data_IF_219262577919
#
_entry.id   IF_219262577919
#
_cell.length_a   1.000
_cell.length_b   1.000
_cell.length_c   1.000
_cell.angle_alpha   90.00
_cell.angle_beta   90.00
_cell.angle_gamma   90.00
#
_symmetry.space_group_name_H-M   'P 1'
#
loop_
_entity.id
_entity.type
_entity.pdbx_description
1 polymer ?
#
# COMPACT_ATOMS: atom_id res chain seq x y z
N UNK A 1 3.39 5.52 -39.81
CA UNK A 1 3.14 5.98 -38.30
C UNK A 1 4.33 4.99 -37.13
N UNK A 2 5.46 5.41 -36.98
CA UNK A 2 6.35 5.08 -36.33
C UNK A 2 5.39 4.45 -34.56
N UNK A 3 4.95 2.86 -34.74
CA UNK A 3 5.45 2.46 -33.37
C UNK A 3 6.40 2.96 -32.48
N UNK A 4 5.72 3.42 -31.37
CA UNK A 4 7.05 3.62 -30.27
C UNK A 4 6.93 2.53 -29.64
N UNK A 5 8.29 1.84 -29.62
CA UNK A 5 8.16 0.63 -29.53
C UNK A 5 7.97 0.81 -27.91
N UNK A 6 7.06 0.31 -27.13
CA UNK A 6 6.99 0.53 -25.43
C UNK A 6 8.03 -0.37 -24.57
N UNK A 7 8.85 0.75 -23.85
CA UNK A 7 9.89 0.40 -23.38
C UNK A 7 9.71 -0.37 -22.01
N UNK A 8 10.37 -1.77 -21.88
CA UNK A 8 10.23 -2.82 -20.89
C UNK A 8 10.28 -1.95 -19.87
N UNK A 9 9.24 -2.28 -18.76
CA UNK A 9 8.83 -1.90 -17.92
C UNK A 9 9.31 -2.73 -16.41
N UNK A 10 10.54 -3.23 -15.19
CA UNK A 10 10.36 -4.01 -14.34
C UNK A 10 9.54 -3.19 -12.93
N UNK A 11 8.37 -4.35 -13.09
CA UNK A 11 7.37 -3.86 -12.39
C UNK A 11 7.62 -4.76 -11.20
N UNK A 12 7.73 -4.45 -9.60
CA UNK A 12 6.85 -4.82 -8.43
C UNK A 12 6.00 -4.43 -7.61
N UNK A 13 5.42 -5.67 -7.37
CA UNK A 13 4.20 -5.68 -6.41
C UNK A 13 4.34 -6.72 -5.19
N UNK A 14 4.40 -6.02 -4.08
CA UNK A 14 4.59 -7.01 -2.89
C UNK A 14 3.08 -7.12 -1.68
N UNK A 15 3.27 -8.51 -1.24
CA UNK A 15 1.87 -9.37 -1.25
C UNK A 15 1.11 -9.48 -2.07
N UNK A 16 1.96 -10.16 -3.26
CA UNK A 16 1.38 -10.19 -4.45
C UNK A 16 0.87 -11.97 -5.01
N UNK A 17 0.93 -12.97 -3.26
CA UNK A 17 0.35 -13.96 -3.76
C UNK A 17 -0.85 -14.59 -3.60
N UNK A 18 -1.58 -13.66 -3.06
CA UNK A 18 -3.24 -13.40 -3.05
C UNK A 18 -3.83 -12.56 -3.18
N UNK A 19 -5.35 -12.03 -3.13
CA UNK A 19 -6.03 -10.94 -2.88
C UNK A 19 -5.89 -9.86 -3.74
N UNK A 20 -5.55 -8.34 -3.94
CA UNK A 20 -5.24 -7.54 -4.92
C UNK A 20 -4.09 -7.58 -5.56
N UNK A 21 -2.96 -7.79 -4.52
CA UNK A 21 -1.93 -7.94 -5.32
C UNK A 21 -1.66 -8.95 -6.47
N UNK A 22 -2.05 -9.91 -6.56
CA UNK A 22 -2.29 -11.19 -7.24
C UNK A 22 -3.30 -10.92 -8.60
N UNK A 23 -4.35 -10.15 -8.24
CA UNK A 23 -5.55 -9.46 -8.98
C UNK A 23 -4.37 -8.22 -9.89
N UNK A 24 -4.14 -7.79 -9.17
CA UNK A 24 -2.83 -6.43 -9.80
C UNK A 24 -1.70 -7.12 -11.08
N UNK A 25 -1.30 -8.24 -10.96
CA UNK A 25 -0.72 -9.24 -11.17
C UNK A 25 -1.64 -9.76 -12.92
N UNK A 26 -2.36 -10.53 -12.10
CA UNK A 26 -3.41 -10.63 -13.69
C UNK A 26 -3.49 -9.56 -14.48
N UNK A 27 -4.45 -8.44 -14.16
CA UNK A 27 -4.63 -7.37 -14.61
C UNK A 27 -3.46 -6.87 -15.89
N UNK A 28 -2.09 -6.80 -14.86
CA UNK A 28 -1.00 -6.29 -15.70
C UNK A 28 -0.76 -7.59 -17.00
N UNK A 29 -1.19 -8.77 -17.12
CA UNK A 29 -0.67 -9.59 -17.78
C UNK A 29 -2.10 -9.64 -18.91
N UNK A 30 -3.19 -8.80 -18.88
CA UNK A 30 -4.51 -8.56 -19.57
C UNK A 30 -3.69 -7.28 -20.81
N UNK A 31 -3.00 -6.40 -19.54
CA UNK A 31 -2.58 -5.58 -20.78
C UNK A 31 -1.98 -6.09 -21.93
N UNK A 32 -2.32 -5.16 -23.05
CA UNK A 32 -1.40 -5.12 -24.38
C UNK A 32 0.14 -4.99 -24.43
N UNK A 33 0.51 -4.59 -23.44
CA UNK A 33 1.86 -3.84 -23.61
C UNK A 33 2.52 -5.43 -22.16
N UNK A 34 1.79 -6.07 -22.02
CA UNK A 34 2.34 -6.73 -20.96
C UNK A 34 3.67 -7.88 -21.50
N UNK A 35 3.44 -7.81 -22.49
CA UNK A 35 4.82 -9.35 -22.98
C UNK A 35 6.08 -8.55 -22.70
N UNK A 36 5.72 -7.33 -22.78
CA UNK A 36 7.29 -6.61 -22.26
C UNK A 36 7.42 -5.98 -21.06
N UNK A 37 6.65 -6.27 -20.08
CA UNK A 37 7.37 -5.84 -18.82
C UNK A 37 7.59 -7.16 -18.12
N UNK A 38 8.63 -6.63 -17.33
CA UNK A 38 9.19 -7.28 -16.23
C UNK A 38 8.46 -7.45 -14.89
N UNK A 39 7.38 -8.56 -14.57
CA UNK A 39 6.68 -8.33 -13.37
C UNK A 39 7.38 -9.16 -11.83
N UNK A 40 7.47 -8.60 -10.77
CA UNK A 40 7.86 -9.29 -9.88
C UNK A 40 6.98 -9.65 -8.68
N UNK A 41 6.82 -10.94 -8.50
CA UNK A 41 5.43 -11.22 -7.15
C UNK A 41 5.98 -11.40 -6.70
N UNK A 42 6.04 -10.48 -5.59
CA UNK A 42 6.63 -10.32 -4.12
C UNK A 42 5.75 -10.97 -3.18
N UNK A 43 6.37 -11.99 -2.51
CA UNK A 43 5.69 -12.61 -1.68
C UNK A 43 6.73 -13.20 -0.31
N UNK A 44 6.35 -12.90 0.97
CA UNK A 44 7.33 -13.44 1.91
C UNK A 44 7.45 -15.24 2.41
N UNK A 45 6.70 -15.64 1.66
CA UNK A 45 6.41 -17.26 1.40
C UNK A 45 6.54 -17.69 -0.15
N UNK A 46 7.51 -18.03 0.09
CA UNK A 46 8.08 -18.89 -1.27
C UNK A 46 7.21 -19.83 -2.18
N UNK A 47 6.44 -20.83 -1.25
CA UNK A 47 5.89 -21.89 -1.34
C UNK A 47 4.38 -21.39 -2.34
N UNK A 48 3.93 -20.28 -1.34
CA UNK A 48 2.75 -19.96 -2.11
C UNK A 48 2.68 -18.85 -2.89
N UNK A 49 3.81 -17.99 -3.12
CA UNK A 49 4.45 -17.24 -4.44
C UNK A 49 4.33 -18.39 -5.63
N UNK A 50 4.64 -19.71 -5.15
CA UNK A 50 5.10 -20.38 -6.30
C UNK A 50 3.17 -21.24 -6.70
N UNK A 51 2.51 -21.22 -5.88
CA UNK A 51 1.24 -22.01 -6.21
C UNK A 51 0.55 -20.50 -6.61
N UNK A 52 0.78 -19.11 -6.33
CA UNK A 52 0.14 -18.16 -7.23
C UNK A 52 0.30 -17.88 -8.69
N UNK A 53 2.15 -18.29 -8.79
CA UNK A 53 2.68 -18.09 -10.40
C UNK A 53 1.56 -19.20 -11.25
N UNK A 54 1.76 -20.45 -10.81
CA UNK A 54 1.21 -21.51 -11.09
C UNK A 54 -0.31 -21.05 -11.92
N UNK A 55 -1.27 -20.66 -10.75
CA UNK A 55 -2.43 -20.43 -11.34
C UNK A 55 -2.56 -19.24 -12.02
N UNK A 56 -1.46 -18.19 -12.26
CA UNK A 56 -1.16 -17.59 -13.68
C UNK A 56 -0.89 -18.01 -14.56
N UNK A 57 -0.57 -19.45 -14.61
CA UNK A 57 -0.81 -19.88 -15.93
C UNK A 57 1.03 -19.83 -16.02
N UNK A 58 1.99 -19.44 -14.82
CA UNK A 58 3.45 -19.35 -15.09
C UNK A 58 3.91 -18.62 -15.83
N UNK A 59 2.85 -17.18 -16.41
CA UNK A 59 4.00 -16.29 -17.41
C UNK A 59 5.18 -16.33 -17.74
N UNK A 60 6.14 -16.35 -18.44
CA UNK A 60 7.54 -16.29 -18.46
C UNK A 60 8.09 -14.77 -18.08
N UNK A 61 7.45 -13.95 -18.15
CA UNK A 61 7.91 -12.46 -17.62
C UNK A 61 7.50 -12.23 -16.46
N UNK A 62 6.71 -13.27 -15.35
CA UNK A 62 6.34 -12.79 -14.25
C UNK A 62 7.50 -14.00 -13.25
N UNK A 63 8.17 -13.04 -12.30
CA UNK A 63 9.14 -13.77 -10.93
C UNK A 63 8.85 -13.38 -9.81
N UNK A 64 9.05 -15.05 -8.75
CA UNK A 64 8.82 -14.97 -7.78
C UNK A 64 9.89 -14.15 -6.91
N UNK A 65 9.86 -12.79 -6.16
CA UNK A 65 10.47 -12.59 -5.08
C UNK A 65 10.08 -12.82 -3.81
N UNK A 66 11.06 -13.56 -3.25
CA UNK A 66 10.25 -13.49 -1.54
C UNK A 66 11.05 -12.22 -1.25
N UNK A 67 9.81 -11.30 -0.44
CA UNK A 67 10.25 -10.32 0.23
C UNK A 67 8.68 -10.35 1.49
N UNK A 68 9.36 -10.25 2.52
CA UNK A 68 8.55 -10.15 3.80
C UNK A 68 9.12 -8.43 4.25
N UNK A 69 8.21 -7.81 4.00
CA UNK A 69 8.34 -6.08 4.36
C UNK A 69 8.62 -5.77 5.65
N UNK A 70 7.93 -6.93 6.65
CA UNK A 70 8.70 -6.94 7.88
C UNK A 70 9.85 -7.06 8.26
N UNK A 71 10.92 -8.08 7.45
CA UNK A 71 12.17 -8.32 7.85
C UNK A 71 13.28 -7.28 6.62
N UNK A 72 14.33 -6.61 7.61
CA UNK A 72 15.24 -6.00 6.92
C UNK A 72 16.06 -7.17 6.44
N UNK A 73 16.52 -8.01 6.72
CA UNK A 73 17.30 -8.88 6.18
C UNK A 73 16.52 -9.76 4.48
N UNK A 74 15.47 -9.91 4.60
CA UNK A 74 14.69 -10.41 3.72
C UNK A 74 14.36 -9.23 2.47
N UNK A 75 14.60 -7.69 2.82
CA UNK A 75 14.34 -6.12 2.39
C UNK A 75 15.61 -6.49 1.26
N UNK A 76 16.81 -6.78 2.16
CA UNK A 76 18.09 -6.47 1.76
C UNK A 76 18.18 -7.62 0.85
N UNK A 77 18.21 -9.07 1.04
CA UNK A 77 18.32 -10.36 -0.03
C UNK A 77 17.04 -9.83 -1.52
N UNK A 78 16.03 -9.38 -1.41
CA UNK A 78 15.33 -9.14 -2.38
C UNK A 78 16.25 -7.92 -3.19
N UNK A 79 16.30 -6.80 -2.44
CA UNK A 79 17.24 -5.71 -2.92
C UNK A 79 18.16 -6.20 -4.31
N UNK A 80 19.37 -7.22 -3.20
CA UNK A 80 20.08 -7.78 -3.81
C UNK A 80 20.25 -8.07 -5.41
N UNK A 81 19.07 -9.19 -5.21
CA UNK A 81 18.60 -10.21 -6.13
C UNK A 81 17.69 -9.52 -7.08
N UNK A 82 17.27 -8.29 -7.08
CA UNK A 82 16.99 -7.01 -8.09
C UNK A 82 17.95 -6.32 -8.87
N UNK A 83 19.22 -6.42 -8.44
CA UNK A 83 20.69 -5.83 -8.54
C UNK A 83 21.15 -7.23 -9.54
N UNK A 84 21.30 -8.44 -9.35
CA UNK A 84 21.69 -9.17 -10.06
C UNK A 84 21.05 -9.98 -10.84
N UNK A 85 19.70 -10.14 -10.74
CA UNK A 85 18.73 -10.70 -11.92
C UNK A 85 18.28 -10.07 -12.68
N UNK A 86 17.68 -8.99 -12.10
CA UNK A 86 16.36 -8.20 -12.68
C UNK A 86 16.92 -6.60 -13.47
N UNK A 87 18.29 -6.82 -13.65
CA UNK A 87 18.56 -5.81 -14.58
C UNK A 87 18.86 -4.68 -13.52
N UNK A 88 18.99 -5.00 -11.90
CA UNK A 88 19.07 -3.57 -11.36
C UNK A 88 18.40 -2.21 -10.94
N UNK A 89 17.14 -2.27 -11.88
CA UNK A 89 16.28 -0.94 -11.51
C UNK A 89 14.56 -1.68 -11.52
N UNK A 90 14.14 -0.67 -10.83
CA UNK A 90 12.42 -0.63 -10.83
C UNK A 90 11.69 0.73 -11.96
N UNK A 91 10.90 0.01 -12.53
CA UNK A 91 10.35 1.62 -13.04
C UNK A 91 9.05 1.72 -12.39
N UNK A 92 8.66 0.93 -11.76
CA UNK A 92 7.31 0.82 -10.77
C UNK A 92 7.17 -0.17 -9.20
N UNK A 93 7.24 0.10 -8.34
CA UNK A 93 7.01 -0.27 -6.99
C UNK A 93 5.24 -0.45 -6.54
N UNK A 94 5.12 -1.41 -6.61
CA UNK A 94 3.51 -1.17 -5.64
C UNK A 94 3.69 -1.90 -4.89
N UNK A 95 3.61 -0.83 -3.43
CA UNK A 95 3.19 -1.56 -2.07
C UNK A 95 2.32 -1.69 -1.91
N UNK A 96 1.69 -3.20 -1.53
CA UNK A 96 0.30 -3.69 -1.91
C UNK A 96 0.42 -4.49 -0.68
N UNK A 97 1.47 -5.28 0.20
CA UNK A 97 1.52 -5.70 1.25
C UNK A 97 1.19 -5.06 2.60
N UNK A 98 0.29 -6.13 3.34
CA UNK A 98 -0.35 -5.01 3.87
C UNK A 98 -1.71 -6.16 5.24
N UNK A 99 -1.10 -5.82 6.80
CA UNK A 99 -2.61 -6.71 6.99
C UNK A 99 -3.25 -5.63 8.03
N UNK A 100 -4.74 -6.27 8.30
CA UNK A 100 -5.42 -5.31 9.35
C UNK A 100 -6.29 -6.27 10.39
N UNK A 101 -6.71 -6.00 11.27
CA UNK A 101 -7.28 -6.76 12.76
C UNK A 101 -8.57 -6.06 12.86
N UNK A 102 -9.62 -6.80 13.70
CA UNK A 102 -10.60 -5.52 14.28
C UNK A 102 -10.61 -5.64 15.66
N UNK A 103 -9.13 -6.29 16.21
CA UNK A 103 -8.81 -6.36 17.44
C UNK A 103 -7.74 -5.62 18.17
N UNK A 104 -7.87 -4.19 18.06
CA UNK A 104 -7.25 -3.33 18.49
C UNK A 104 -5.94 -3.25 19.95
N UNK A 105 -5.38 -4.26 20.09
CA UNK A 105 -4.38 -4.68 21.18
C UNK A 105 -3.11 -3.84 21.19
N UNK A 106 -2.29 -3.59 22.44
CA UNK A 106 -1.31 -3.12 21.63
C UNK A 106 -0.30 -3.87 20.83
N UNK A 107 -0.17 -5.21 21.02
CA UNK A 107 0.34 -6.63 20.47
C UNK A 107 0.07 -6.19 18.67
N UNK A 108 -1.37 -6.18 18.42
CA UNK A 108 -1.79 -6.38 17.61
C UNK A 108 -1.44 -5.00 16.68
N UNK A 109 -1.64 -3.27 17.35
CA UNK A 109 -1.66 -2.46 16.91
C UNK A 109 0.55 -2.08 16.44
N UNK A 110 1.21 -2.99 17.74
CA UNK A 110 2.29 -3.29 16.61
C UNK A 110 3.06 -3.90 15.39
N UNK A 111 1.98 -4.82 15.45
CA UNK A 111 2.49 -5.50 14.40
C UNK A 111 1.66 -4.94 12.90
N UNK A 112 0.51 -4.53 12.88
CA UNK A 112 -0.16 -3.63 12.51
C UNK A 112 0.75 -2.34 11.57
N UNK A 113 1.09 -1.64 12.49
CA UNK A 113 2.51 -0.40 11.94
C UNK A 113 3.64 -1.06 11.80
N UNK A 114 4.60 -2.16 12.30
CA UNK A 114 5.40 -2.93 11.75
C UNK A 114 4.86 -3.44 10.23
N UNK A 115 4.18 -3.68 9.87
CA UNK A 115 3.99 -4.31 8.38
C UNK A 115 3.84 -3.12 7.53
N UNK A 116 2.76 -2.41 7.67
CA UNK A 116 1.94 -1.14 7.07
C UNK A 116 2.49 0.18 6.84
N UNK A 117 3.13 0.47 7.62
CA UNK A 117 3.80 1.67 8.12
C UNK A 117 5.28 1.01 7.66
N UNK A 118 6.14 0.78 9.35
CA UNK A 118 7.42 1.17 9.15
C UNK A 118 8.17 -0.14 8.35
N UNK A 119 7.16 -1.08 7.50
CA UNK A 119 8.00 -2.17 6.87
C UNK A 119 7.73 -1.23 5.42
N UNK A 120 6.59 -0.19 4.85
CA UNK A 120 6.44 -0.07 3.46
C UNK A 120 8.01 1.56 3.71
N UNK A 121 7.99 1.62 4.66
CA UNK A 121 9.41 2.90 4.66
C UNK A 121 10.49 2.38 4.51
N UNK A 122 10.51 0.77 5.23
CA UNK A 122 11.88 0.26 4.90
C UNK A 122 11.99 0.05 3.71
N UNK A 123 11.06 -0.77 2.79
CA UNK A 123 11.40 -1.22 1.46
C UNK A 123 11.54 -0.13 1.14
N UNK A 124 10.40 0.88 0.96
CA UNK A 124 11.38 2.26 -0.05
C UNK A 124 12.61 2.93 0.51
N UNK A 125 12.67 2.79 1.70
CA UNK A 125 14.06 3.16 1.54
C UNK A 125 15.29 2.52 0.94
N UNK A 126 15.57 1.24 1.09
CA UNK A 126 15.94 0.22 0.06
C UNK A 126 15.90 0.29 -1.14
N UNK A 127 14.72 0.21 -1.87
CA UNK A 127 14.61 0.08 -3.72
C UNK A 127 14.75 1.44 -4.04
N UNK A 128 14.23 2.79 -3.27
CA UNK A 128 14.47 3.54 -3.92
C UNK A 128 15.76 4.49 -4.53
N UNK A 129 16.69 3.57 -4.46
CA UNK A 129 18.31 3.56 -5.05
C UNK A 129 18.36 3.04 -6.59
N UNK A 130 17.10 1.80 -6.89
CA UNK A 130 17.00 0.89 -7.86
C UNK A 130 16.07 1.75 -9.02
N UNK A 131 14.93 2.70 -7.89
CA UNK A 131 14.01 3.55 -8.43
C UNK A 131 14.46 4.05 -9.79
N UNK A 132 14.05 3.94 -11.15
CA UNK A 132 14.46 5.15 -12.30
C UNK A 132 13.83 6.53 -12.03
N UNK A 133 14.84 7.25 -12.49
CA UNK A 133 14.15 8.57 -13.29
C UNK A 133 12.96 8.48 -13.75
N UNK A 134 11.99 9.21 -13.54
CA UNK A 134 10.64 8.95 -13.74
C UNK A 134 9.54 7.58 -13.74
N UNK A 135 10.17 7.27 -12.57
CA UNK A 135 9.39 5.68 -11.83
C UNK A 135 8.41 5.76 -10.95
N UNK A 136 7.55 4.68 -10.93
CA UNK A 136 6.48 5.28 -9.83
C UNK A 136 6.54 4.52 -8.95
N UNK A 137 5.71 4.93 -7.30
CA UNK A 137 5.66 4.18 -6.48
C UNK A 137 4.16 4.72 -6.09
N UNK A 138 3.84 3.21 -5.76
CA UNK A 138 2.33 3.19 -5.40
C UNK A 138 2.31 2.52 -4.09
N UNK A 139 1.60 3.53 -2.90
CA UNK A 139 1.35 2.84 -1.77
C UNK A 139 -0.37 2.58 -1.63
N UNK A 140 -0.41 1.24 -1.46
CA UNK A 140 -2.10 0.66 -1.15
C UNK A 140 -2.42 1.09 0.06
N UNK A 141 -2.91 2.09 0.29
CA UNK A 141 -3.59 2.86 1.41
C UNK A 141 -4.93 2.33 1.90
N UNK A 142 -5.72 3.41 2.20
CA UNK A 142 -7.01 3.33 2.26
C UNK A 142 -7.81 4.33 3.01
N UNK A 143 -8.74 4.63 2.43
CA UNK A 143 -10.26 5.70 2.92
C UNK A 143 -10.31 5.28 4.55
N UNK A 144 -9.98 4.26 5.30
CA UNK A 144 -10.18 4.31 7.00
C UNK A 144 -8.94 5.62 7.20
N UNK A 145 -7.85 5.13 6.39
CA UNK A 145 -6.99 6.51 7.19
C UNK A 145 -7.40 7.89 7.09
N UNK A 146 -7.91 8.46 5.86
CA UNK A 146 -7.90 9.51 5.80
C UNK A 146 -10.19 10.11 6.83
N UNK A 147 -10.44 8.74 7.14
CA UNK A 147 -11.65 8.67 7.84
C UNK A 147 -10.78 9.04 9.30
N UNK A 148 -9.94 8.28 9.70
CA UNK A 148 -9.22 8.38 11.21
C UNK A 148 -8.32 9.90 11.07
N UNK A 149 -7.87 10.50 10.08
CA UNK A 149 -7.57 11.75 10.12
C UNK A 149 -8.46 12.79 10.39
N UNK A 150 -9.89 12.55 9.85
CA UNK A 150 -11.12 13.31 9.48
C UNK A 150 -11.45 13.56 11.73
N UNK A 151 -11.66 12.49 12.08
CA UNK A 151 -11.80 12.09 13.29
C UNK A 151 -10.62 12.81 14.71
N UNK A 152 -9.73 12.86 13.75
CA UNK A 152 -8.50 13.57 14.53
C UNK A 152 -8.78 14.71 15.56
N UNK A 153 -8.47 14.81 16.75
CA UNK A 153 -8.84 16.07 17.64
C UNK A 153 -7.73 17.10 17.69
N UNK A 154 -7.53 18.00 18.09
CA UNK A 154 -6.58 19.12 18.88
C UNK A 154 -5.94 19.39 17.52
N UNK A 155 -4.50 19.44 17.91
CA UNK A 155 -3.58 20.24 16.60
C UNK A 155 -2.78 18.64 16.29
N UNK A 156 -3.18 17.51 16.62
CA UNK A 156 -2.43 16.43 15.78
C UNK A 156 -3.13 16.40 14.90
N UNK A 157 -4.58 16.66 14.06
CA UNK A 157 -5.23 16.44 12.63
C UNK A 157 -3.91 17.50 12.30
N UNK A 158 -3.98 18.96 12.83
CA UNK A 158 -3.19 19.78 11.74
C UNK A 158 -1.94 19.34 11.50
N UNK A 159 -0.75 18.50 12.87
CA UNK A 159 0.48 18.05 12.37
C UNK A 159 0.49 17.40 10.84
N UNK A 160 -0.40 15.52 10.80
CA UNK A 160 -0.53 15.43 9.74
C UNK A 160 -0.96 16.27 8.56
N UNK A 161 -1.77 16.91 8.63
CA UNK A 161 -2.26 17.99 7.36
C UNK A 161 -0.70 18.92 7.00
N UNK A 162 0.26 19.11 7.99
CA UNK A 162 1.19 20.13 7.81
C UNK A 162 2.08 19.76 6.16
N UNK A 163 2.26 20.80 5.62
CA UNK A 163 2.94 20.53 3.67
C UNK A 163 4.39 20.37 4.28
N UNK A 164 4.80 20.36 5.61
CA UNK A 164 6.62 20.63 5.84
C UNK A 164 6.88 19.17 6.74
N UNK A 165 5.82 18.13 7.37
CA UNK A 165 5.38 17.31 7.78
C UNK A 165 7.18 16.34 7.72
N UNK A 166 8.03 16.09 8.48
CA UNK A 166 9.11 15.31 7.74
C UNK A 166 9.06 13.70 8.62
N UNK A 167 9.82 12.58 8.07
CA UNK A 167 9.78 11.70 8.49
C UNK A 167 9.48 11.23 9.99
N UNK A 168 10.75 11.79 10.63
CA UNK A 168 11.30 12.10 11.93
C UNK A 168 9.74 12.56 12.75
N UNK A 169 9.18 13.43 12.37
CA UNK A 169 7.95 13.67 13.08
C UNK A 169 6.72 12.83 12.97
N UNK A 170 6.43 12.38 11.88
CA UNK A 170 5.87 11.55 11.29
C UNK A 170 6.31 10.12 12.34
N UNK A 171 7.02 9.89 12.05
CA UNK A 171 7.61 8.72 13.13
C UNK A 171 7.41 8.69 14.80
N UNK A 172 7.35 10.35 15.29
CA UNK A 172 7.29 10.25 16.60
C UNK A 172 5.47 10.18 17.08
N UNK A 173 4.81 11.05 15.92
CA UNK A 173 3.07 10.69 15.88
C UNK A 173 2.57 9.33 15.72
N UNK A 174 3.24 8.57 14.70
CA UNK A 174 3.17 7.05 14.87
C UNK A 174 3.32 6.41 15.96
N UNK A 175 4.40 6.37 17.00
CA UNK A 175 4.84 5.91 18.01
C UNK A 175 3.50 6.51 19.29
N UNK A 176 3.29 7.77 19.21
CA UNK A 176 2.31 8.13 20.13
C UNK A 176 1.08 7.61 19.96
N UNK A 177 0.59 7.75 18.81
CA UNK A 177 -0.55 7.05 18.69
C UNK A 177 -0.52 5.06 18.89
N UNK A 178 0.87 4.20 18.71
CA UNK A 178 0.25 3.10 19.08
C UNK A 178 0.58 3.16 20.43
N UNK A 179 1.20 4.33 21.26
CA UNK A 179 1.23 4.22 22.49
C UNK A 179 0.03 4.54 23.02
N UNK A 180 -1.21 5.32 22.31
CA UNK A 180 -2.31 5.52 22.88
C UNK A 180 -2.92 4.44 22.81
N UNK A 181 -3.06 3.63 21.61
CA UNK A 181 -3.45 2.33 21.61
C UNK A 181 -3.44 1.35 23.14
N UNK A 182 -1.82 1.31 23.06
CA UNK A 182 -1.55 0.55 23.96
C UNK A 182 -1.59 0.59 25.72
N UNK A 183 -2.00 2.11 26.06
CA UNK A 183 -2.76 2.63 26.78
C UNK A 183 -3.91 2.88 27.14
N UNK A 184 -4.99 2.83 26.41
CA UNK A 184 -6.24 2.60 25.91
C UNK A 184 -6.84 3.35 26.23
N UNK A 185 -6.08 4.95 25.96
CA UNK A 185 -6.31 6.30 25.86
C UNK A 185 -6.38 6.96 23.97
N UNK A 186 -6.69 6.49 23.20
CA UNK A 186 -6.93 6.53 21.54
C UNK A 186 -8.18 7.45 21.51
N UNK A 187 -9.33 7.25 22.66
CA UNK A 187 -9.95 7.84 22.41
C UNK A 187 -9.81 9.73 22.63
N UNK A 188 -8.99 9.80 23.12
CA UNK A 188 -8.54 11.57 23.26
C UNK A 188 -7.51 12.21 22.19
N UNK A 189 -7.15 10.98 21.32
CA UNK A 189 -6.93 11.33 20.04
C UNK A 189 -8.19 11.54 18.49
N UNK A 190 -8.83 10.29 18.76
CA UNK A 190 -9.82 9.88 17.71
C UNK A 190 -11.05 9.50 18.22
N UNK A 191 -11.67 10.59 18.65
CA UNK A 191 -12.85 10.18 19.94
C UNK A 191 -14.13 9.54 19.48
N UNK A 192 -14.43 9.23 17.96
CA UNK A 192 -15.31 8.41 17.19
C UNK A 192 -15.40 7.07 17.53
N UNK A 193 -16.07 6.57 18.49
CA UNK A 193 -16.04 4.78 18.96
C UNK A 193 -16.37 4.26 17.80
N UNK A 194 -17.27 5.08 16.46
CA UNK A 194 -17.70 4.20 15.36
C UNK A 194 -16.38 3.70 14.21
N UNK A 195 -15.50 4.70 14.39
CA UNK A 195 -14.13 4.05 13.33
C UNK A 195 -13.89 2.93 13.90
N UNK A 196 -13.68 2.07 12.44
CA UNK A 196 -13.70 0.32 12.52
C UNK A 196 -11.98 0.53 13.03
N UNK A 197 -11.17 -0.57 13.36
CA UNK A 197 -9.61 -0.71 13.65
C UNK A 197 -8.96 -0.08 13.43
N UNK A 198 -8.96 0.63 14.67
CA UNK A 198 -8.19 2.50 15.40
C UNK A 198 -6.32 1.81 14.83
N UNK A 199 -6.15 0.86 14.90
CA UNK A 199 -4.27 0.60 14.58
C UNK A 199 -4.34 0.83 12.97
N UNK A 200 -5.29 0.04 12.30
CA UNK A 200 -5.35 -0.20 10.92
C UNK A 200 -5.74 0.94 9.96
N UNK A 201 -6.40 2.07 10.55
CA UNK A 201 -7.09 3.57 10.17
C UNK A 201 -5.36 3.93 10.66
N UNK A 202 -4.95 4.07 11.47
CA UNK A 202 -3.81 4.75 11.86
C UNK A 202 -2.91 4.23 11.30
N UNK A 203 -2.30 3.24 10.65
CA UNK A 203 -1.49 2.66 10.06
C UNK A 203 -1.64 3.15 8.64
N UNK A 204 -2.48 3.59 8.06
CA UNK A 204 -3.45 3.83 6.51
C UNK A 204 -3.04 5.28 6.76
N UNK A 205 -3.26 5.98 7.58
CA UNK A 205 -3.16 7.57 7.58
C UNK A 205 -1.64 7.62 7.73
N UNK A 206 -1.13 6.70 8.35
CA UNK A 206 0.67 7.44 8.21
C UNK A 206 1.41 6.89 7.03
N UNK A 207 1.34 6.02 6.30
CA UNK A 207 1.27 5.46 4.82
C UNK A 207 0.82 6.79 4.09
N UNK A 208 -0.16 7.13 3.98
CA UNK A 208 -0.95 8.12 3.26
C UNK A 208 0.45 9.39 3.45
N UNK A 209 0.72 9.72 4.95
CA UNK A 209 1.35 10.85 4.77
C UNK A 209 2.73 10.42 4.62
N UNK A 210 3.29 9.81 4.54
CA UNK A 210 4.17 8.85 3.64
C UNK A 210 4.34 9.18 2.53
N UNK A 211 3.44 8.94 2.05
CA UNK A 211 3.77 8.96 0.67
C UNK A 211 3.75 10.51 0.33
N UNK A 212 3.34 11.16 1.13
CA UNK A 212 3.28 12.76 0.60
C UNK A 212 4.69 13.64 1.22
N UNK A 213 5.91 12.63 2.11
CA UNK A 213 6.55 13.28 2.46
C UNK A 213 7.98 12.59 1.59
N UNK A 214 7.42 11.48 1.05
CA UNK A 214 8.72 11.14 0.02
C UNK A 214 8.72 10.92 -1.50
N UNK A 215 6.74 12.13 -1.88
CA UNK A 215 7.10 12.73 -3.12
C UNK A 215 7.53 14.03 -3.42
N UNK A 216 7.63 14.37 -2.01
CA UNK A 216 8.70 16.29 -1.51
C UNK A 216 10.12 15.68 -2.18
N UNK A 217 10.63 14.65 -1.31
CA UNK A 217 11.86 14.16 -1.42
C UNK A 217 12.84 13.44 -2.78
N UNK A 218 11.84 12.81 -3.18
CA UNK A 218 11.90 12.52 -4.54
C UNK A 218 11.77 12.80 -5.88
N UNK A 219 10.72 13.42 -6.00
CA UNK A 219 10.25 14.69 -7.15
C UNK A 219 11.73 15.25 -7.21
N UNK A 220 12.57 15.82 -6.59
CA UNK A 220 13.40 16.47 -6.51
C UNK A 220 14.99 15.95 -6.89
N UNK A 221 14.68 14.45 -6.44
CA UNK A 221 16.04 13.36 -6.85
C UNK A 221 15.93 12.61 -8.26
N UNK A 222 14.67 12.32 -8.70
CA UNK A 222 14.53 11.45 -9.49
C UNK A 222 13.20 11.79 -10.41
N UNK A 223 12.71 12.69 -10.22
CA UNK A 223 11.09 12.81 -10.85
C UNK A 223 10.18 11.65 -10.73
N UNK A 224 10.67 11.28 -9.07
CA UNK A 224 9.50 9.93 -9.12
C UNK A 224 8.31 10.38 -8.90
N UNK A 225 6.90 9.87 -9.38
CA UNK A 225 5.54 9.75 -8.42
C UNK A 225 5.87 9.07 -7.23
N UNK A 226 5.48 9.62 -6.24
CA UNK A 226 4.76 8.12 -5.51
C UNK A 226 3.40 8.91 -5.02
N UNK A 227 2.48 8.28 -4.83
CA UNK A 227 0.65 8.44 -4.71
C UNK A 227 0.49 6.91 -3.84
N UNK A 228 -0.51 7.51 -3.28
CA UNK A 228 -1.39 6.96 -2.15
C UNK A 228 -2.87 6.23 -2.62
N UNK A 229 -2.93 5.32 -2.85
CA UNK A 229 -4.55 4.66 -3.49
C UNK A 229 -5.36 3.54 -2.76
N UNK A 230 -6.32 4.26 -2.34
CA UNK A 230 -7.76 3.32 -2.09
C UNK A 230 -8.07 2.22 -2.80
N UNK A 231 -7.86 0.87 -2.88
CA UNK A 231 -8.62 0.09 -3.60
C UNK A 231 -10.30 -0.37 -3.61
N UNK A 232 -10.63 0.34 -2.69
CA UNK A 232 -11.92 -0.07 -2.11
C UNK A 232 -12.04 -1.17 -0.72
N UNK A 233 -13.50 -1.55 -0.60
CA UNK A 233 -14.16 -2.40 0.10
C UNK A 233 -13.82 -4.13 -0.63
N UNK A 234 -13.46 -4.16 -0.87
CA UNK A 234 -13.10 -5.47 -1.80
C UNK A 234 -13.05 -6.36 -1.25
N UNK A 235 -13.59 -7.56 -2.07
CA UNK A 235 -14.00 -9.33 -1.39
C UNK A 235 -12.78 -9.73 -1.25
N UNK A 236 -11.88 -9.73 -0.05
CA UNK A 236 -10.87 -10.92 0.00
C UNK A 236 -10.75 -10.98 1.72
N UNK A 237 -9.88 -12.10 1.93
CA UNK A 237 -9.25 -12.57 3.05
C UNK A 237 -9.49 -11.74 4.07
N UNK A 238 -8.63 -10.54 3.48
CA UNK A 238 -8.28 -9.20 4.47
C UNK A 238 -9.84 -9.07 5.32
N UNK A 239 -10.66 -9.11 4.13
CA UNK A 239 -12.20 -8.33 4.60
C UNK A 239 -13.07 -9.39 4.54
N UNK A 240 -12.74 -10.69 5.17
CA UNK A 240 -13.09 -11.73 5.48
C UNK A 240 -14.62 -12.01 3.95
N UNK A 241 -14.12 -11.11 3.07
CA UNK A 241 -15.56 -11.42 1.89
C UNK A 241 -17.08 -10.61 2.25
N UNK A 242 -16.67 -9.79 3.35
CA UNK A 242 -17.90 -9.35 3.81
C UNK A 242 -18.65 -8.65 2.88
N UNK A 243 -20.32 -8.76 3.26
CA UNK A 243 -21.38 -8.16 2.72
C UNK A 243 -20.93 -6.43 2.04
N UNK A 244 -21.12 -6.29 0.90
CA UNK A 244 -20.85 -5.06 0.14
C UNK A 244 -19.82 -4.76 -0.30
N UNK A 245 -19.01 -5.97 0.08
CA UNK A 245 -17.78 -6.07 -0.63
C UNK A 245 -17.70 -6.10 -2.70
N UNK A 246 -16.88 -5.46 -3.28
CA UNK A 246 -16.82 -5.22 -4.37
C UNK A 246 -15.73 -6.78 -4.81
N UNK A 247 -15.57 -6.86 -6.25
CA UNK A 247 -14.88 -7.45 -7.07
C UNK A 247 -13.11 -6.93 -6.75
N UNK A 248 -11.98 -8.04 -6.04
CA UNK A 248 -10.78 -7.31 -6.16
C UNK A 248 -10.74 -7.10 -7.17
N UNK A 249 -10.80 -7.64 -8.81
CA UNK A 249 -10.58 -6.69 -10.00
C UNK A 249 -10.51 -5.35 -9.90
N UNK A 250 -11.81 -5.00 -9.47
CA UNK A 250 -11.48 -3.34 -9.42
C UNK A 250 -10.65 -3.02 -8.28
N UNK A 251 -10.58 -3.35 -7.71
CA UNK A 251 -9.72 -2.75 -6.57
C UNK A 251 -8.37 -2.66 -6.90
N UNK A 252 -7.77 -3.61 -7.71
CA UNK A 252 -6.71 -3.53 -8.77
C UNK A 252 -6.75 -2.83 -10.08
N UNK A 253 -7.93 -2.57 -10.89
CA UNK A 253 -7.74 -1.21 -11.45
C UNK A 253 -7.76 0.27 -10.86
N UNK A 254 -8.13 0.50 -9.22
CA UNK A 254 -7.91 1.31 -8.73
C UNK A 254 -6.79 1.51 -8.29
N UNK A 255 -5.70 1.04 -8.15
CA UNK A 255 -4.71 0.99 -7.97
C UNK A 255 -3.70 0.94 -9.25
N UNK A 256 -4.06 0.39 -10.53
CA UNK A 256 -3.85 0.24 -11.87
C UNK A 256 -3.75 1.52 -12.19
N UNK A 257 -4.75 2.74 -11.82
CA UNK A 257 -5.12 4.17 -12.57
C UNK A 257 -3.86 4.65 -12.41
N UNK A 258 -3.19 4.72 -11.26
CA UNK A 258 -1.81 5.33 -10.51
C UNK A 258 -0.66 4.74 -11.47
N UNK A 259 -0.95 3.70 -12.23
CA UNK A 259 0.86 3.28 -12.83
C UNK A 259 0.50 3.30 -14.32
N UNK A 260 -0.28 3.40 -14.84
CA UNK A 260 -1.15 3.35 -16.14
C UNK A 260 -1.32 4.83 -16.79
N UNK A 261 -2.07 5.64 -15.78
CA UNK A 261 -2.33 7.26 -16.22
C UNK A 261 -1.05 7.66 -16.33
N UNK A 262 -0.77 8.66 -17.86
CA UNK A 262 0.08 9.81 -17.46
C UNK A 262 0.76 10.73 -16.55
N UNK A 263 1.52 10.84 -16.19
CA UNK A 263 2.17 11.70 -14.91
C UNK A 263 1.61 12.96 -14.82
N UNK A 264 1.89 13.72 -16.12
CA UNK A 264 0.80 14.49 -16.27
C UNK A 264 -0.54 15.57 -15.49
N UNK A 265 -1.06 14.30 -15.70
CA UNK A 265 -2.68 13.80 -15.48
C UNK A 265 -2.83 13.19 -13.73
N UNK A 266 -1.55 12.96 -13.24
CA UNK A 266 -1.65 12.62 -11.67
C UNK A 266 -0.67 14.01 -10.83
N UNK A 267 -0.75 14.37 -10.02
CA UNK A 267 -0.99 15.20 -8.60
C UNK A 267 0.51 13.84 -7.66
N UNK A 268 1.32 14.55 -7.67
CA UNK A 268 2.29 13.66 -6.57
C UNK A 268 2.06 14.34 -5.53
N UNK A 269 2.08 12.83 -4.85
CA UNK A 269 1.88 12.64 -3.66
C UNK A 269 0.61 12.39 -2.81
N UNK A 270 -0.68 12.67 -3.75
CA UNK A 270 -1.83 12.94 -3.76
C UNK A 270 -2.48 11.31 -3.39
N UNK A 271 -3.47 11.69 -2.99
CA UNK A 271 -4.38 10.34 -2.68
C UNK A 271 -5.44 10.09 -3.71
N UNK A 272 -5.38 9.03 -4.28
CA UNK A 272 -6.53 8.11 -5.06
C UNK A 272 -7.76 7.34 -4.84
N UNK A 273 -8.46 6.72 -5.83
CA UNK A 273 -9.48 5.81 -5.58
C UNK A 273 -9.95 5.89 -7.04
N UNK A 274 -10.58 4.87 -7.68
CA UNK A 274 -11.22 4.90 -8.33
C UNK A 274 -11.56 5.82 -9.68
N UNK A 275 -10.01 6.34 -9.76
CA UNK A 275 -9.57 6.74 -10.87
C UNK A 275 -9.61 8.44 -10.62
N UNK A 276 -9.73 9.20 -9.35
CA UNK A 276 -10.36 10.50 -8.62
C UNK A 276 -9.35 10.22 -7.87
N UNK A 277 -9.00 12.28 -7.74
CA UNK A 277 -8.47 11.96 -6.39
C UNK A 277 -9.41 12.10 -5.48
N UNK A 278 -8.62 11.95 -4.10
CA UNK A 278 -9.67 11.57 -3.29
C UNK A 278 -8.99 12.84 -1.62
N UNK A 279 -9.88 13.36 -1.19
CA UNK A 279 -9.18 14.25 0.12
C UNK A 279 -8.41 13.31 0.84
N UNK A 280 -7.41 13.63 1.45
CA UNK A 280 -6.67 12.78 2.37
C UNK A 280 -7.59 13.14 3.49
N UNK A 281 -8.38 13.67 3.97
CA UNK A 281 -8.77 13.64 5.39
C UNK A 281 -10.46 13.82 4.91
N UNK A 282 -11.89 12.96 5.10
CA UNK A 282 -13.09 13.19 4.53
C UNK A 282 -14.37 12.55 5.89
N UNK A 283 -15.28 12.70 6.59
CA UNK A 283 -16.50 12.13 7.67
C UNK A 283 -16.38 10.48 6.84
N UNK A 284 -16.89 9.74 7.72
CA UNK A 284 -16.92 8.17 7.05
C UNK A 284 -17.98 8.31 6.69
N UNK A 285 -18.65 7.77 5.32
CA UNK A 285 -19.53 7.87 4.59
C UNK A 285 -20.37 6.19 4.41
N UNK A 286 -19.30 5.45 5.09
CA UNK A 286 -19.42 3.78 5.25
C UNK A 286 -20.59 3.57 6.19
N UNK A 287 -21.66 2.77 5.86
CA UNK A 287 -22.35 2.38 7.01
C UNK A 287 -21.87 1.11 7.48
N UNK A 288 -21.49 1.20 8.97
CA UNK A 288 -20.22 0.38 9.86
C UNK A 288 -21.05 -0.76 10.19
N UNK A 289 -22.54 -0.84 10.07
CA UNK A 289 -23.73 -1.63 10.53
C UNK A 289 -23.85 -3.14 9.38
N UNK A 290 -23.21 -2.85 8.28
CA UNK A 290 -23.06 -3.82 7.50
C UNK A 290 -21.41 -4.85 7.54
N UNK A 291 -20.72 -4.16 7.89
CA UNK A 291 -19.40 -4.71 8.76
C UNK A 291 -19.45 -5.77 9.58
N UNK A 292 -20.35 -6.89 9.59
CA UNK A 292 -20.97 -7.89 10.31
C UNK A 292 -19.50 -8.24 11.10
N UNK A 293 -19.50 -7.99 12.47
CA UNK A 293 -18.26 -8.93 12.83
C UNK A 293 -18.56 -10.64 12.88
N UNK A 294 -17.52 -11.13 12.35
CA UNK A 294 -17.35 -12.85 13.23
C UNK A 294 -17.49 -12.90 13.80
N UNK A 295 -18.24 -13.67 14.57
CA UNK A 295 -18.14 -14.25 15.90
C UNK A 295 -16.96 -15.47 15.39
N UNK A 296 -16.14 -15.37 16.70
CA UNK A 296 -14.90 -16.32 16.72
C UNK A 296 -15.92 -17.95 16.60
N UNK A 297 -15.37 -18.46 15.67
CA UNK A 297 -15.11 -20.00 15.95
C UNK A 297 -14.69 -20.50 16.96
N UNK A 298 -15.01 -20.17 18.12
CA UNK A 298 -15.08 -21.52 19.20
C UNK A 298 -14.51 -22.84 18.71
N UNK A 299 -13.33 -22.92 19.39
CA UNK A 299 -12.71 -24.26 19.28
C UNK A 299 -13.67 -25.62 19.38
#
# INVERSE_FOLDING_TARGET
MSSKQQKKRVILVTGANKGLGFEVIKKLLEESSSSNNLILLGSRDLKRGQDALLELGSPSNVHILQLDTSSAESIARATNEIKQKYGGHLDVLINNAGIASMNDTAETARDIFATNYYGIKMVNKHLFPLIRENGRVVNVSSEVGAWTLHDMVGDIQKKYKSATLTEEELDSLVKDYISAIATKTADKIVPNPKLPALAYGGSKLALTALTRIQARQWSGAKNVLVAAVCPGYCSTDLNHHGAGSHPPALGAESILYVVNTPKDNLENGEFYQDGKKLPQSYECTMDFSKLKPHAENKA
#
